data_IF_703406678191
#
_entry.id   IF_703406678191
#
_cell.length_a   1.000
_cell.length_b   1.000
_cell.length_c   1.000
_cell.angle_alpha   90.00
_cell.angle_beta   90.00
_cell.angle_gamma   90.00
#
_symmetry.space_group_name_H-M   'P 1'
#
loop_
_entity.id
_entity.type
_entity.pdbx_description
1 polymer ?
#
# COMPACT_ATOMS: atom_id res chain seq x y z
N UNK A 1 45.21 -4.30 58.71
CA UNK A 1 45.82 -4.70 57.48
C UNK A 1 44.66 -4.00 56.59
N UNK A 2 45.02 -3.83 55.54
CA UNK A 2 44.05 -2.62 54.59
C UNK A 2 43.77 -4.23 53.44
N UNK A 3 42.61 -3.82 53.10
CA UNK A 3 42.35 -5.06 52.05
C UNK A 3 43.05 -4.40 50.91
N UNK A 4 43.44 -4.97 50.05
CA UNK A 4 43.93 -5.38 48.86
C UNK A 4 42.67 -4.61 47.44
N UNK A 5 43.03 -3.85 46.93
CA UNK A 5 41.98 -3.41 45.95
C UNK A 5 41.28 -4.59 45.17
N UNK A 6 41.45 -5.72 44.31
CA UNK A 6 41.00 -6.84 44.35
C UNK A 6 39.76 -7.00 45.26
N UNK A 7 40.37 -7.69 46.73
CA UNK A 7 39.47 -8.01 47.79
C UNK A 7 38.14 -7.17 47.82
N UNK A 8 38.66 -5.58 48.07
CA UNK A 8 37.64 -4.84 48.19
C UNK A 8 36.65 -4.86 47.08
N UNK A 9 36.82 -4.84 45.69
CA UNK A 9 36.17 -5.32 44.62
C UNK A 9 35.43 -6.47 44.37
N UNK A 10 35.77 -7.41 44.79
CA UNK A 10 35.30 -8.90 45.19
C UNK A 10 34.20 -8.65 46.49
N UNK A 11 34.43 -8.38 47.31
CA UNK A 11 33.72 -8.31 48.55
C UNK A 11 32.25 -7.17 48.25
N UNK A 12 32.62 -5.95 47.50
CA UNK A 12 31.27 -4.73 47.13
C UNK A 12 30.43 -6.28 46.07
N UNK A 13 31.21 -6.57 44.98
CA UNK A 13 30.20 -7.36 44.02
C UNK A 13 29.22 -8.51 44.83
N UNK A 14 30.20 -9.51 46.00
CA UNK A 14 29.04 -10.33 46.60
C UNK A 14 28.22 -9.11 47.51
N UNK A 15 28.92 -8.43 48.18
CA UNK A 15 27.18 -7.20 48.46
C UNK A 15 26.57 -7.43 47.88
N UNK A 16 26.52 -6.52 46.50
CA UNK A 16 25.41 -6.59 45.72
C UNK A 16 24.63 -7.55 45.28
N UNK A 17 25.39 -8.76 45.27
CA UNK A 17 24.77 -9.80 45.18
C UNK A 17 23.73 -10.50 46.31
N UNK A 18 24.28 -10.72 47.22
CA UNK A 18 23.08 -10.87 48.55
C UNK A 18 22.71 -10.06 49.26
N UNK A 19 23.00 -8.34 49.52
CA UNK A 19 22.18 -7.63 49.65
C UNK A 19 21.30 -6.81 49.07
N UNK A 20 19.93 -7.07 49.18
CA UNK A 20 19.04 -6.03 48.36
C UNK A 20 18.70 -4.64 48.35
N UNK A 21 19.32 -4.30 49.99
CA UNK A 21 18.99 -2.80 50.39
C UNK A 21 20.14 -2.30 50.42
N UNK A 22 21.27 -2.54 50.02
CA UNK A 22 22.74 -2.20 49.50
C UNK A 22 22.45 -2.10 48.24
N UNK A 23 22.09 -2.76 47.64
CA UNK A 23 22.34 -2.99 45.87
C UNK A 23 21.42 -1.92 45.51
N UNK A 24 20.26 -1.68 46.02
CA UNK A 24 19.00 -0.47 45.69
C UNK A 24 19.52 0.74 46.37
N UNK A 25 20.45 0.86 47.10
CA UNK A 25 20.89 1.82 47.75
C UNK A 25 21.84 2.62 46.60
N UNK A 26 22.71 1.62 46.13
CA UNK A 26 23.74 1.68 45.23
C UNK A 26 22.92 2.46 43.92
N UNK A 27 21.92 1.24 43.39
CA UNK A 27 21.28 1.47 42.16
C UNK A 27 20.96 3.33 42.04
N UNK A 28 20.37 3.48 43.82
CA UNK A 28 19.90 4.75 43.83
C UNK A 28 20.95 5.81 43.57
N UNK A 29 22.49 5.91 44.03
CA UNK A 29 23.54 6.99 44.39
C UNK A 29 23.91 6.47 42.79
N UNK A 30 23.83 5.71 42.22
CA UNK A 30 24.51 6.14 40.55
C UNK A 30 23.03 6.03 39.48
N UNK A 31 22.30 6.45 39.90
CA UNK A 31 21.18 7.24 39.18
C UNK A 31 20.27 6.46 38.11
N UNK A 32 20.38 4.65 38.58
CA UNK A 32 19.42 3.68 37.78
C UNK A 32 18.32 4.26 38.02
N UNK A 33 17.91 4.32 38.94
CA UNK A 33 15.92 4.85 38.79
C UNK A 33 15.48 5.90 37.84
N UNK A 34 16.39 7.00 37.68
CA UNK A 34 16.09 7.88 36.59
C UNK A 34 16.04 6.98 35.18
N UNK A 35 17.41 6.46 34.93
CA UNK A 35 17.43 5.61 33.70
C UNK A 35 16.23 4.96 33.58
N UNK A 36 15.22 4.08 34.31
CA UNK A 36 14.45 3.06 34.43
C UNK A 36 13.42 3.86 34.25
N UNK A 37 13.30 5.56 34.88
CA UNK A 37 11.73 6.04 34.72
C UNK A 37 11.79 6.24 32.95
N UNK A 38 13.13 7.36 32.52
CA UNK A 38 13.58 7.42 31.39
C UNK A 38 13.06 6.25 30.16
N UNK A 39 13.10 5.03 30.61
CA UNK A 39 13.21 3.85 29.57
C UNK A 39 11.65 3.50 29.80
N UNK A 40 10.72 3.64 30.61
CA UNK A 40 9.60 3.47 31.13
C UNK A 40 8.96 4.53 29.90
N UNK A 41 8.87 5.63 30.40
CA UNK A 41 8.54 6.76 29.21
C UNK A 41 8.60 6.37 27.86
N UNK A 42 9.86 6.52 27.10
CA UNK A 42 10.35 5.48 26.47
C UNK A 42 9.29 4.81 25.59
N UNK A 43 8.83 3.80 26.29
CA UNK A 43 8.27 2.34 25.95
C UNK A 43 6.90 3.01 25.67
N UNK A 44 6.18 3.81 26.90
CA UNK A 44 5.04 4.10 26.35
C UNK A 44 4.97 5.03 25.52
N UNK A 45 5.71 6.19 25.21
CA UNK A 45 6.14 6.96 24.29
C UNK A 45 6.35 6.03 22.66
N UNK A 46 6.92 5.22 22.57
CA UNK A 46 6.76 3.85 21.78
C UNK A 46 5.39 3.44 21.41
N UNK A 47 5.03 3.03 22.71
CA UNK A 47 3.77 2.06 22.35
C UNK A 47 2.66 2.93 21.77
N UNK A 48 2.66 4.36 21.92
CA UNK A 48 1.60 5.16 21.53
C UNK A 48 1.74 5.52 20.07
N UNK A 49 2.77 5.56 19.54
CA UNK A 49 3.24 6.06 18.44
C UNK A 49 2.95 4.48 17.43
N UNK A 50 2.72 3.30 17.71
CA UNK A 50 2.45 2.07 16.91
C UNK A 50 1.49 2.18 16.81
N UNK A 51 0.35 2.29 18.33
CA UNK A 51 -0.95 2.65 18.09
C UNK A 51 -1.40 3.36 17.24
N UNK A 52 -1.28 4.52 16.78
CA UNK A 52 -1.55 5.77 15.93
C UNK A 52 -0.85 5.18 14.32
N UNK A 53 0.11 4.81 14.21
CA UNK A 53 0.51 3.68 13.57
C UNK A 53 -0.11 2.86 12.86
N UNK A 54 -0.60 2.07 13.68
CA UNK A 54 -1.60 0.65 13.35
C UNK A 54 -3.16 1.41 13.05
N UNK A 55 -3.36 2.44 13.29
CA UNK A 55 -5.15 2.82 13.25
C UNK A 55 -4.61 3.64 11.70
N UNK A 56 -3.65 4.62 11.33
CA UNK A 56 -3.25 4.90 10.37
C UNK A 56 -3.02 3.93 8.91
N UNK A 57 -2.72 2.57 9.04
CA UNK A 57 -2.21 1.95 8.18
C UNK A 57 -3.81 0.93 8.10
N UNK A 58 -4.76 0.75 8.80
CA UNK A 58 -6.04 0.11 8.91
C UNK A 58 -6.48 1.23 7.81
N UNK A 59 -6.56 2.56 8.15
CA UNK A 59 -7.54 3.13 7.26
C UNK A 59 -6.82 3.75 5.97
N UNK A 60 -5.51 3.28 5.18
CA UNK A 60 -4.73 3.15 3.92
C UNK A 60 -5.48 1.71 3.79
N UNK A 61 -5.97 0.88 4.61
CA UNK A 61 -6.06 -0.83 3.82
C UNK A 61 -7.21 -0.62 3.39
N UNK A 62 -8.39 0.20 4.01
CA UNK A 62 -9.62 0.16 3.69
C UNK A 62 -9.79 1.09 2.53
N UNK A 63 -9.22 2.25 2.43
CA UNK A 63 -8.93 2.76 1.13
C UNK A 63 -8.42 1.91 -0.28
N UNK A 64 -7.82 1.28 -0.11
CA UNK A 64 -7.18 0.58 -0.93
C UNK A 64 -8.01 -0.51 -1.33
N UNK A 65 -9.17 -1.54 -0.43
CA UNK A 65 -10.27 -1.93 -0.59
C UNK A 65 -11.17 -0.68 -1.24
N UNK A 66 -11.50 -0.03 -1.21
CA UNK A 66 -12.14 0.58 -1.99
C UNK A 66 -11.99 1.11 -3.35
N UNK A 67 -10.50 1.38 -3.31
CA UNK A 67 -10.11 1.55 -4.78
C UNK A 67 -10.45 0.26 -5.59
N UNK A 68 -9.87 -0.91 -4.93
CA UNK A 68 -10.03 -1.76 -5.35
C UNK A 68 -11.12 -2.54 -6.19
N UNK A 69 -12.10 -2.11 -5.63
CA UNK A 69 -13.65 -2.39 -6.00
C UNK A 69 -13.69 -1.36 -7.17
N UNK A 70 -13.92 0.38 -6.89
CA UNK A 70 -13.96 0.88 -7.73
C UNK A 70 -13.06 0.43 -9.58
N UNK A 71 -12.09 0.16 -9.40
CA UNK A 71 -11.28 -0.26 -10.47
C UNK A 71 -11.49 -1.55 -11.04
N UNK A 72 -12.43 -2.88 -9.98
CA UNK A 72 -13.30 -3.86 -10.59
C UNK A 72 -14.56 -3.09 -11.65
N UNK A 73 -15.01 -2.35 -11.21
CA UNK A 73 -16.10 -1.35 -11.50
C UNK A 73 -15.55 -1.05 -13.02
N UNK A 74 -14.52 -0.24 -13.11
CA UNK A 74 -14.18 0.18 -14.44
C UNK A 74 -13.60 -0.77 -15.30
N UNK A 75 -13.09 -1.52 -15.12
CA UNK A 75 -12.71 -3.06 -15.54
C UNK A 75 -13.97 -3.72 -16.43
N UNK A 76 -15.38 -3.55 -15.64
CA UNK A 76 -16.32 -3.98 -16.46
C UNK A 76 -16.99 -3.20 -17.42
N UNK A 77 -16.90 -1.64 -17.02
CA UNK A 77 -17.28 -0.79 -18.08
C UNK A 77 -16.60 -0.71 -19.25
N UNK A 78 -15.13 -0.54 -19.47
CA UNK A 78 -14.24 -1.13 -20.38
C UNK A 78 -14.35 -2.50 -20.86
N UNK A 79 -14.74 -3.33 -20.79
CA UNK A 79 -15.25 -4.54 -21.17
C UNK A 79 -16.21 -4.36 -22.28
N UNK A 80 -17.25 -4.09 -22.11
CA UNK A 80 -18.84 -3.68 -22.21
C UNK A 80 -18.21 -2.92 -23.20
N UNK A 81 -17.76 -1.10 -23.20
CA UNK A 81 -17.31 -0.57 -24.26
C UNK A 81 -16.94 -1.26 -25.42
N UNK A 82 -15.95 -2.20 -25.38
CA UNK A 82 -15.01 -2.87 -25.85
C UNK A 82 -16.02 -3.77 -26.75
N UNK A 83 -16.92 -4.45 -26.20
CA UNK A 83 -17.58 -5.71 -26.93
C UNK A 83 -18.92 -4.63 -27.77
N UNK A 84 -19.24 -3.27 -27.41
CA UNK A 84 -19.94 -2.81 -28.31
C UNK A 84 -19.32 -2.08 -29.82
N UNK A 85 -18.20 -1.71 -29.11
CA UNK A 85 -17.13 -1.33 -30.27
C UNK A 85 -16.82 -2.04 -31.44
N UNK A 86 -16.89 -3.87 -30.77
CA UNK A 86 -17.43 -4.85 -31.74
C UNK A 86 -18.06 -5.17 -32.65
N UNK A 87 -19.16 -4.50 -32.11
CA UNK A 87 -20.24 -4.72 -32.25
C UNK A 87 -20.62 -3.88 -33.77
N UNK A 88 -20.62 -2.73 -33.29
CA UNK A 88 -20.28 -1.54 -34.58
C UNK A 88 -19.21 -1.30 -35.41
N UNK A 89 -18.15 -2.04 -34.97
CA UNK A 89 -17.23 -2.22 -36.32
C UNK A 89 -17.78 -3.50 -37.42
N UNK A 90 -18.40 -4.85 -37.01
CA UNK A 90 -18.78 -5.07 -37.76
C UNK A 90 -20.58 -4.58 -38.24
N UNK A 91 -20.76 -3.65 -38.14
CA UNK A 91 -21.61 -3.00 -38.83
C UNK A 91 -21.46 -1.50 -39.70
N UNK A 92 -20.21 -1.26 -39.61
CA UNK A 92 -19.29 -0.72 -40.69
C UNK A 92 -19.22 -1.47 -41.80
N UNK A 93 -18.67 -2.26 -41.52
CA UNK A 93 -17.81 -3.05 -42.65
C UNK A 93 -19.04 -3.88 -43.50
N UNK A 94 -20.10 -4.34 -42.88
CA UNK A 94 -21.58 -4.61 -43.53
C UNK A 94 -21.95 -3.24 -44.34
N UNK A 95 -22.29 -2.31 -43.73
CA UNK A 95 -22.88 -1.04 -44.10
C UNK A 95 -21.50 -0.40 -45.96
N UNK A 96 -20.12 -0.67 -45.51
CA UNK A 96 -19.26 -0.44 -46.41
C UNK A 96 -19.46 -1.43 -47.84
N UNK A 97 -19.41 -2.69 -47.30
CA UNK A 97 -19.77 -3.81 -48.40
C UNK A 97 -21.18 -3.22 -48.83
N UNK A 98 -22.15 -2.94 -48.25
CA UNK A 98 -23.45 -2.37 -48.88
C UNK A 98 -23.45 -1.40 -49.75
N UNK A 99 -22.48 -0.14 -49.68
CA UNK A 99 -22.25 0.85 -50.30
C UNK A 99 -21.35 0.54 -51.69
N UNK A 100 -20.78 -0.23 -51.31
CA UNK A 100 -19.45 -0.88 -52.37
C UNK A 100 -20.68 -1.40 -53.65
N UNK A 101 -21.24 -2.41 -53.23
CA UNK A 101 -22.45 -3.18 -54.15
C UNK A 101 -23.76 -1.48 -54.78
N UNK A 102 -24.26 -0.88 -54.23
CA UNK A 102 -24.63 0.37 -54.87
C UNK A 102 -23.97 0.84 -55.75
N UNK A 103 -22.82 1.35 -55.53
CA UNK A 103 -21.92 2.18 -56.20
C UNK A 103 -21.57 1.49 -57.74
N UNK A 104 -21.60 0.07 -57.72
CA UNK A 104 -21.65 -0.85 -58.93
C UNK A 104 -22.82 -0.97 -59.78
N UNK A 105 -24.25 -0.90 -58.75
CA UNK A 105 -25.33 -0.84 -59.24
C UNK A 105 -25.52 0.50 -60.25
N UNK A 106 -25.10 2.00 -59.79
CA UNK A 106 -25.40 2.99 -60.06
C UNK A 106 -24.35 3.39 -61.50
N UNK A 107 -23.38 2.80 -61.06
CA UNK A 107 -22.47 2.41 -62.38
C UNK A 107 -23.14 1.72 -63.72
N UNK A 108 -23.27 0.48 -63.26
CA UNK A 108 -24.05 0.22 -64.32
C UNK A 108 -25.28 0.98 -64.90
N UNK A 109 -26.21 1.67 -64.55
CA UNK A 109 -27.46 2.56 -64.95
C UNK A 109 -26.67 3.42 -65.64
N UNK A 110 -26.06 4.42 -64.79
CA UNK A 110 -25.07 5.10 -65.94
C UNK A 110 -24.60 4.83 -66.96
N UNK A 111 -23.84 3.52 -67.06
CA UNK A 111 -23.49 2.81 -68.12
C UNK A 111 -24.52 2.50 -69.27
N UNK A 112 -25.72 2.27 -68.82
CA UNK A 112 -26.81 2.15 -69.65
C UNK A 112 -27.41 3.37 -70.27
N UNK A 113 -27.61 4.08 -69.70
CA UNK A 113 -27.84 5.58 -70.01
C UNK A 113 -26.81 6.35 -70.82
N UNK A 114 -25.97 5.55 -71.05
CA UNK A 114 -24.83 7.12 -71.60
C UNK A 114 -24.36 7.98 -71.18
N UNK A 115 -24.57 7.76 -69.52
CA UNK A 115 -23.63 9.11 -68.66
C UNK A 115 -22.64 8.94 -68.39
N UNK A 116 -22.08 8.37 -68.79
CA UNK A 116 -20.35 7.59 -68.31
C UNK A 116 -19.62 7.72 -70.02
N UNK A 117 -20.26 8.53 -70.59
CA UNK A 117 -19.45 8.78 -72.07
C UNK A 117 -18.66 10.14 -72.09
N UNK A 118 -18.08 10.58 -71.68
CA UNK A 118 -16.83 11.58 -71.45
C UNK A 118 -15.33 11.03 -70.93
#
# INVERSE_FOLDING_TARGET
MMLSEEELKRRIINLLERDKEFRYTVAGLIGLKEILDELRNLREEIAKRFEEHDRKFNEIIVRLDEHSETLKLYGKEIKLLRDDFLVFQKKLDHFEGTQITFKHRLDALGARWGLMSE
#
